data_IF_492595198606
#
_entry.id   IF_492595198606
#
_cell.length_a   1.000
_cell.length_b   1.000
_cell.length_c   1.000
_cell.angle_alpha   90.00
_cell.angle_beta   90.00
_cell.angle_gamma   90.00
#
_symmetry.space_group_name_H-M   'P 1'
#
loop_
_entity.id
_entity.type
_entity.pdbx_description
1 polymer ?
#
# COMPACT_ATOMS: atom_id res chain seq x y z
N UNK A 1 24.33 7.96 1.81
CA UNK A 1 23.69 7.31 1.33
C UNK A 1 22.35 7.20 2.10
N UNK A 2 21.23 7.26 0.95
CA UNK A 2 20.28 7.22 1.75
C UNK A 2 19.75 5.83 1.12
N UNK A 3 19.75 4.85 2.65
CA UNK A 3 19.30 3.95 2.03
C UNK A 3 18.14 3.89 2.30
N UNK A 4 17.15 3.38 0.82
CA UNK A 4 16.10 3.44 0.46
C UNK A 4 15.36 2.04 1.28
N UNK A 5 14.46 2.15 2.01
CA UNK A 5 13.83 1.96 3.13
C UNK A 5 13.09 0.13 1.61
N UNK A 6 14.10 -0.78 2.35
CA UNK A 6 13.12 -1.92 1.42
C UNK A 6 11.19 -2.09 2.02
N UNK A 7 10.79 -1.88 0.82
CA UNK A 7 8.92 -2.45 1.22
C UNK A 7 9.41 -3.68 1.80
N UNK A 8 9.81 -4.58 1.54
CA UNK A 8 10.12 -5.85 2.16
C UNK A 8 10.08 -5.67 3.24
N UNK A 9 11.40 -5.09 4.29
CA UNK A 9 11.64 -5.20 5.31
C UNK A 9 10.09 -3.83 6.31
N UNK A 10 10.02 -3.07 5.51
CA UNK A 10 8.84 -2.29 5.93
C UNK A 10 7.62 -2.99 6.35
N UNK A 11 7.27 -3.77 5.44
CA UNK A 11 6.30 -4.91 5.60
C UNK A 11 6.43 -6.04 6.53
N UNK A 12 7.59 -5.90 7.00
CA UNK A 12 7.60 -7.04 8.13
C UNK A 12 7.34 -6.86 9.09
N UNK A 13 8.00 -5.30 9.25
CA UNK A 13 7.75 -4.63 10.41
C UNK A 13 6.80 -4.30 10.72
N UNK A 14 5.48 -3.80 9.39
CA UNK A 14 4.13 -3.59 10.13
C UNK A 14 3.37 -5.04 10.80
N UNK A 15 3.99 -6.20 9.73
CA UNK A 15 3.14 -7.41 10.49
C UNK A 15 3.57 -7.70 11.88
N UNK A 16 4.33 -7.23 12.62
CA UNK A 16 4.28 -7.23 13.87
C UNK A 16 3.95 -6.33 14.78
N UNK A 17 3.80 -4.98 14.17
CA UNK A 17 3.65 -3.96 15.51
C UNK A 17 2.23 -3.48 14.88
N UNK A 18 1.52 -3.42 13.92
CA UNK A 18 0.29 -3.40 13.22
C UNK A 18 -0.42 -4.67 11.80
N UNK A 19 -0.44 -5.76 12.52
CA UNK A 19 -1.14 -7.04 11.62
C UNK A 19 -2.42 -6.27 11.16
N UNK A 20 -2.78 -5.67 11.71
CA UNK A 20 -4.06 -5.44 11.44
C UNK A 20 -4.20 -4.29 10.04
N UNK A 21 -3.09 -3.88 9.51
CA UNK A 21 -2.95 -3.34 8.12
C UNK A 21 -2.81 -4.08 7.29
N UNK A 22 -2.17 -4.71 7.32
CA UNK A 22 -1.48 -5.58 6.06
C UNK A 22 -2.55 -5.89 5.08
N UNK A 23 -4.01 -6.33 5.23
CA UNK A 23 -5.21 -6.20 4.29
C UNK A 23 -5.26 -4.41 3.71
N UNK A 24 -4.99 -3.62 3.95
CA UNK A 24 -5.40 -2.25 3.77
C UNK A 24 -3.52 -2.32 2.96
N UNK A 25 -2.65 -2.80 3.54
CA UNK A 25 -1.35 -2.77 1.83
C UNK A 25 -1.59 -3.32 1.07
N UNK A 26 -2.04 -5.00 1.33
CA UNK A 26 -2.72 -5.76 -0.64
C UNK A 26 -3.78 -5.21 -1.13
N UNK A 27 -4.39 -4.43 -0.71
CA UNK A 27 -5.61 -2.69 -1.26
C UNK A 27 -4.63 -2.22 -1.69
N UNK A 28 -3.72 -1.40 -1.38
CA UNK A 28 -2.78 -0.48 -1.98
C UNK A 28 -2.28 -0.83 -3.10
N UNK A 29 -1.51 -2.03 -3.06
CA UNK A 29 -0.97 -2.65 -3.98
C UNK A 29 -2.01 -3.05 -5.24
N UNK A 30 -2.95 -3.78 -5.00
CA UNK A 30 -3.64 -3.88 -6.15
C UNK A 30 -4.95 -2.89 -6.79
N UNK A 31 -4.46 -1.80 -6.18
CA UNK A 31 -5.00 -0.76 -7.04
C UNK A 31 -4.07 0.00 -7.52
N UNK A 32 -2.87 0.30 -7.12
CA UNK A 32 -1.67 0.73 -7.60
C UNK A 32 -1.20 -0.44 -9.05
N UNK A 33 -1.41 -1.41 -9.64
CA UNK A 33 -1.37 -2.19 -10.30
C UNK A 33 -2.76 -1.95 -11.03
N UNK A 34 -4.04 -2.18 -10.90
CA UNK A 34 -4.67 -1.38 -11.87
C UNK A 34 -4.55 0.12 -12.69
N UNK A 35 -4.52 0.76 -12.20
CA UNK A 35 -4.01 2.30 -12.27
C UNK A 35 -2.76 1.99 -12.87
N UNK A 36 -1.14 1.20 -12.42
CA UNK A 36 -0.58 1.09 -12.81
C UNK A 36 0.56 2.95 -12.75
N UNK A 37 0.22 3.17 -11.48
CA UNK A 37 0.17 4.19 -11.04
C UNK A 37 0.50 5.03 -9.58
N UNK A 38 0.59 6.08 -9.25
CA UNK A 38 0.25 6.88 -8.00
C UNK A 38 -1.28 7.05 -8.27
N UNK A 39 -2.13 6.36 -6.85
CA UNK A 39 -3.54 6.41 -6.44
C UNK A 39 -3.68 7.55 -5.27
N UNK A 40 -4.89 7.73 -5.43
CA UNK A 40 -5.88 8.83 -4.06
C UNK A 40 -5.68 7.91 -3.35
N UNK A 41 -5.71 8.48 -1.77
CA UNK A 41 -6.23 7.55 -0.24
C UNK A 41 -7.74 7.25 -0.54
N UNK A 42 -8.10 8.11 -0.66
CA UNK A 42 -9.86 8.37 -1.16
C UNK A 42 -10.04 7.22 -2.18
N UNK A 43 -9.13 6.52 -2.56
CA UNK A 43 -9.74 5.38 -3.86
C UNK A 43 -9.54 4.40 -3.06
N UNK A 44 -8.52 4.04 -1.66
CA UNK A 44 -7.86 2.96 -0.75
C UNK A 44 -9.28 3.07 0.13
N UNK A 45 -9.85 4.17 0.41
CA UNK A 45 -10.95 4.40 1.40
C UNK A 45 -11.99 3.55 1.13
N UNK A 46 -12.79 4.10 -0.19
CA UNK A 46 -13.82 3.12 -0.75
C UNK A 46 -13.42 2.09 -0.87
N UNK A 47 -12.12 1.18 -0.90
CA UNK A 47 -12.41 -0.31 -1.09
C UNK A 47 -12.31 -0.60 0.58
N UNK A 48 -11.78 -0.53 1.44
CA UNK A 48 -11.93 -0.88 2.45
C UNK A 48 -12.92 -0.67 3.23
N UNK A 49 -13.42 0.46 3.44
CA UNK A 49 -15.03 0.42 4.06
C UNK A 49 -16.07 -0.02 3.57
N UNK A 50 -16.07 -0.50 2.26
CA UNK A 50 -17.05 -1.71 1.42
C UNK A 50 -16.59 -3.29 2.40
N UNK A 51 -15.89 -3.66 2.74
CA UNK A 51 -14.79 -4.51 3.26
C UNK A 51 -14.78 -4.44 5.35
N UNK A 52 -15.81 -3.76 5.62
CA UNK A 52 -15.79 -3.55 7.07
C UNK A 52 -14.72 -3.30 7.60
N UNK A 53 -13.55 -2.28 7.02
CA UNK A 53 -12.30 -2.49 7.69
C UNK A 53 -12.12 -0.89 8.46
N UNK A 54 -12.00 -1.17 9.32
CA UNK A 54 -11.23 0.43 10.13
C UNK A 54 -10.23 1.21 9.25
N UNK A 55 -10.10 2.32 8.77
CA UNK A 55 -9.21 2.99 8.11
C UNK A 55 -9.57 4.46 8.48
N UNK A 56 -8.38 5.27 8.89
CA UNK A 56 -8.81 6.81 8.50
C UNK A 56 -7.66 7.81 7.28
N UNK A 57 -6.27 6.88 7.47
CA UNK A 57 -5.87 7.82 6.64
C UNK A 57 -4.65 6.90 5.97
N UNK A 58 -3.41 6.80 4.98
CA UNK A 58 -2.44 6.15 4.73
C UNK A 58 -1.58 6.90 5.29
N UNK A 59 -1.01 8.25 6.51
CA UNK A 59 -0.17 8.28 6.92
C UNK A 59 0.81 7.39 7.53
N UNK A 60 -0.20 6.27 8.48
CA UNK A 60 0.58 5.12 8.83
C UNK A 60 1.70 4.65 8.09
N UNK A 61 1.32 4.49 7.18
CA UNK A 61 2.16 3.48 6.17
C UNK A 61 3.35 4.36 5.17
N UNK A 62 2.78 5.66 5.34
CA UNK A 62 4.10 6.65 5.34
C UNK A 62 5.15 6.57 6.11
N UNK A 63 4.80 6.57 7.29
CA UNK A 63 5.89 6.49 8.59
C UNK A 63 6.56 5.25 8.92
N UNK A 64 5.68 4.51 8.15
CA UNK A 64 6.50 2.95 7.98
C UNK A 64 7.54 3.02 6.51
N UNK A 65 7.62 3.57 5.68
CA UNK A 65 8.51 4.01 4.53
C UNK A 65 7.86 2.86 3.57
N UNK A 66 6.74 2.74 3.61
CA UNK A 66 5.97 1.79 2.43
C UNK A 66 5.02 2.39 1.06
N UNK A 67 4.69 3.38 1.82
CA UNK A 67 4.07 4.77 0.68
C UNK A 67 5.23 6.26 0.92
N UNK A 68 4.96 6.21 -0.49
CA UNK A 68 5.61 7.82 -0.20
C UNK A 68 4.02 8.24 -0.66
N UNK A 69 3.88 9.87 -0.04
CA UNK A 69 2.96 10.95 -0.59
C UNK A 69 3.80 11.65 -1.66
N UNK A 70 3.36 11.96 -2.90
CA UNK A 70 3.97 12.48 -4.01
C UNK A 70 3.26 14.04 -3.89
N UNK A 71 2.36 14.13 -4.26
CA UNK A 71 1.57 15.61 -4.02
C UNK A 71 -0.03 14.90 -4.18
N UNK A 72 -0.41 16.70 -3.72
CA UNK A 72 -2.12 16.80 -4.28
C UNK A 72 -2.13 17.67 -5.47
N UNK A 73 -2.91 16.97 -6.46
CA UNK A 73 -3.07 17.31 -7.75
C UNK A 73 -3.91 18.95 -7.71
N UNK A 74 -2.93 19.38 -8.74
CA UNK A 74 -3.58 20.96 -8.85
C UNK A 74 -5.30 21.33 -8.43
N UNK A 75 -5.75 21.39 -7.44
CA UNK A 75 -7.19 22.01 -6.83
C UNK A 75 -6.94 21.23 -5.64
N UNK A 76 -6.23 20.72 -5.14
CA UNK A 76 -5.62 20.45 -3.06
C UNK A 76 -6.75 19.55 -2.93
N UNK A 77 -7.70 19.19 -3.10
CA UNK A 77 -8.47 18.09 -2.55
C UNK A 77 -7.97 16.70 -2.05
N UNK A 78 -7.42 16.01 -2.74
CA UNK A 78 -6.63 14.61 -2.61
C UNK A 78 -5.14 14.15 -2.98
N UNK A 79 -5.21 13.74 -1.11
CA UNK A 79 -3.36 13.07 -1.52
C UNK A 79 -3.35 11.74 -2.24
N UNK A 80 -2.16 11.98 -3.28
CA UNK A 80 -1.82 10.98 -3.80
C UNK A 80 -0.99 9.93 -3.26
N UNK A 81 -0.50 8.76 -3.47
CA UNK A 81 0.51 8.15 -2.91
C UNK A 81 0.98 6.91 -3.73
N UNK A 82 2.16 6.68 -3.72
CA UNK A 82 3.05 5.85 -4.73
C UNK A 82 3.45 4.71 -3.57
N UNK A 83 4.23 3.23 -4.20
CA UNK A 83 4.93 2.84 -3.45
C UNK A 83 6.38 3.05 -3.51
N UNK A 84 7.18 3.04 -2.02
CA UNK A 84 8.32 3.18 -2.63
C UNK A 84 9.28 1.85 -3.24
N UNK A 85 8.92 1.13 -2.41
CA UNK A 85 9.34 -0.26 -3.45
C UNK A 85 7.90 -1.50 -3.51
N UNK A 86 7.47 -1.57 -4.62
CA UNK A 86 6.49 -1.98 -5.15
C UNK A 86 6.21 -3.37 -5.24
N UNK A 87 7.52 -4.37 -5.50
CA UNK A 87 8.23 -5.45 -5.79
C UNK A 87 8.58 -5.76 -4.12
N UNK A 88 9.15 -5.28 -3.48
CA UNK A 88 9.67 -6.03 -2.29
C UNK A 88 8.23 -5.87 -1.06
N UNK A 89 7.09 -5.13 -1.31
CA UNK A 89 6.28 -4.97 -0.97
C UNK A 89 5.50 -6.22 -1.11
N UNK A 90 5.26 -6.87 -2.46
CA UNK A 90 4.45 -7.93 -3.35
C UNK A 90 5.50 -9.20 -2.40
N UNK A 91 6.26 -9.07 -2.57
CA UNK A 91 7.62 -10.30 -2.31
C UNK A 91 6.71 -10.38 -0.67
N UNK A 92 7.07 -9.73 0.39
CA UNK A 92 6.31 -9.42 1.75
C UNK A 92 5.00 -10.29 2.14
N UNK A 93 4.16 -9.66 0.93
CA UNK A 93 2.41 -9.83 1.39
C UNK A 93 2.46 -11.46 0.65
N UNK A 94 3.38 -11.91 -0.32
CA UNK A 94 3.37 -13.37 -0.49
C UNK A 94 3.91 -14.02 0.57
N UNK A 95 4.75 -13.81 0.90
CA UNK A 95 5.71 -14.95 2.13
C UNK A 95 4.63 -15.03 3.50
N UNK A 96 4.01 -13.62 3.35
CA UNK A 96 3.60 -13.60 5.07
C UNK A 96 1.52 -14.22 4.11
N UNK A 97 1.46 -15.09 3.26
CA UNK A 97 -0.40 -15.17 2.88
C UNK A 97 -1.23 -14.52 2.77
N UNK A 98 -0.77 -13.20 2.63
CA UNK A 98 -2.07 -12.19 2.64
C UNK A 98 -2.19 -12.11 1.43
N UNK A 99 -1.33 -12.38 0.07
CA UNK A 99 -2.15 -12.13 -1.34
C UNK A 99 -1.08 -13.57 -2.13
N UNK A 100 -2.26 -14.35 -2.53
CA UNK A 100 -1.82 -15.53 -3.51
C UNK A 100 -1.34 -15.41 -4.52
N UNK A 101 -0.48 -15.95 -5.05
CA UNK A 101 0.52 -16.04 -6.29
C UNK A 101 0.05 -15.76 -7.71
N UNK A 102 -1.44 -16.66 -7.68
CA UNK A 102 -2.30 -17.13 -8.93
C UNK A 102 -3.19 -15.85 -9.28
N UNK A 103 -2.95 -14.44 -8.99
CA UNK A 103 -3.89 -13.05 -9.26
C UNK A 103 -3.08 -12.22 -9.87
N UNK A 104 -2.03 -12.72 -10.82
CA UNK A 104 -0.85 -12.31 -11.60
C UNK A 104 -1.43 -12.39 -13.08
N UNK A 105 -2.21 -13.03 -13.63
CA UNK A 105 -2.52 -13.62 -14.63
C UNK A 105 -3.63 -13.50 -15.13
N UNK A 106 -4.04 -11.93 -15.84
CA UNK A 106 -5.27 -11.75 -16.38
C UNK A 106 -4.35 -10.29 -17.35
N UNK A 107 -3.83 -10.89 -17.79
CA UNK A 107 -4.53 -10.24 -19.91
C UNK A 107 -3.22 -10.63 -20.84
#
# INVERSE_FOLDING_TARGET
>A
MNEQISGYKAVKRLAVERPDWLPIVSECLKLSKEIKGDFAGAWVYGRVSKKGMKFSNLRLLTSFGILKKEDTSRGGRRAYYSFIDAQGVEEALKELKIINENQTSST
#
